data_IF_847315681985
#
_entry.id   IF_847315681985
#
_cell.length_a   1.000
_cell.length_b   1.000
_cell.length_c   1.000
_cell.angle_alpha   90.00
_cell.angle_beta   90.00
_cell.angle_gamma   90.00
#
_symmetry.space_group_name_H-M   'P 1'
#
loop_
_entity.id
_entity.type
_entity.pdbx_description
1 polymer ?
#
# COMPACT_ATOMS: atom_id res chain seq x y z
N UNK A 1 -3.51 0.61 -1.79
CA UNK A 1 -2.46 1.94 -2.12
C UNK A 1 -1.80 2.48 -1.26
N UNK A 2 -0.66 3.57 -1.22
CA UNK A 2 0.09 3.92 -0.68
C UNK A 2 -0.15 5.36 -0.81
N UNK A 3 -0.63 6.07 0.12
CA UNK A 3 -1.05 7.45 0.45
C UNK A 3 0.52 8.05 1.07
N UNK A 4 0.71 9.37 0.19
CA UNK A 4 1.24 10.56 1.38
C UNK A 4 0.14 11.50 2.50
N UNK A 5 0.82 11.47 3.63
CA UNK A 5 0.13 11.99 4.83
C UNK A 5 0.21 13.49 4.33
N UNK A 6 1.22 14.47 3.71
CA UNK A 6 1.12 15.41 3.14
C UNK A 6 0.28 15.99 1.84
N UNK A 7 0.13 14.87 0.96
CA UNK A 7 -0.20 14.91 -0.43
C UNK A 7 -2.08 15.43 -0.07
N UNK A 8 -1.83 16.83 -1.06
CA UNK A 8 -3.29 17.54 -0.96
C UNK A 8 -4.37 16.85 -1.77
N UNK A 9 -4.01 16.07 -2.63
CA UNK A 9 -5.23 14.78 -3.09
C UNK A 9 -5.47 13.83 -1.88
N UNK A 10 -7.32 14.24 -2.59
CA UNK A 10 -8.00 13.80 -0.81
C UNK A 10 -7.83 12.04 -0.71
N UNK A 11 -7.77 11.06 0.15
CA UNK A 11 -7.48 10.06 0.23
C UNK A 11 -9.00 9.79 -0.03
N UNK A 12 -9.42 8.49 -0.77
CA UNK A 12 -10.77 7.82 -0.99
C UNK A 12 -11.16 7.09 0.53
N UNK A 13 -11.60 7.02 1.79
CA UNK A 13 -11.94 6.89 2.69
C UNK A 13 -12.27 5.34 2.52
N UNK A 14 -13.26 5.57 1.70
CA UNK A 14 -14.25 4.19 1.42
C UNK A 14 -13.41 3.10 0.51
N UNK A 15 -12.23 3.30 -0.17
CA UNK A 15 -11.90 2.18 -0.94
C UNK A 15 -11.99 0.85 -0.69
N UNK A 16 -11.54 0.37 0.72
CA UNK A 16 -11.70 -0.84 1.09
C UNK A 16 -13.10 -1.50 0.93
N UNK A 17 -14.19 -0.57 0.47
CA UNK A 17 -15.22 -1.20 0.12
C UNK A 17 -15.71 -1.66 -1.41
N UNK A 18 -14.48 -1.51 -2.18
CA UNK A 18 -14.81 -1.34 -3.52
C UNK A 18 -14.01 -1.58 -3.88
N UNK A 19 -12.57 -2.11 -3.71
CA UNK A 19 -11.66 -3.11 -3.79
C UNK A 19 -10.94 -4.08 -2.85
N UNK A 20 -11.46 -5.16 -3.38
CA UNK A 20 -10.98 -6.48 -2.50
C UNK A 20 -9.61 -6.78 -2.31
N UNK A 21 -9.23 -7.08 -0.71
CA UNK A 21 -7.87 -7.53 -0.86
C UNK A 21 -6.96 -6.64 -0.87
N UNK A 22 -7.26 -5.06 -0.91
CA UNK A 22 -6.54 -3.63 -0.80
C UNK A 22 -6.22 -4.13 0.66
N UNK A 23 -4.26 -3.37 0.51
CA UNK A 23 -3.68 -2.90 2.08
C UNK A 23 -3.65 -1.30 1.94
N UNK A 24 -4.14 -0.57 2.97
CA UNK A 24 -4.02 0.78 2.66
C UNK A 24 -2.65 1.14 3.41
N UNK A 25 -1.60 1.84 3.34
CA UNK A 25 -0.11 2.52 3.90
C UNK A 25 -0.11 3.84 3.89
N UNK A 26 0.24 4.35 4.99
CA UNK A 26 0.18 6.02 4.80
C UNK A 26 2.48 6.10 4.89
N UNK A 27 2.52 7.53 4.67
CA UNK A 27 4.03 7.32 4.20
C UNK A 27 4.00 9.02 5.09
N UNK A 28 4.87 9.38 5.57
CA UNK A 28 5.26 11.02 5.93
C UNK A 28 5.64 11.60 4.59
N UNK A 29 5.36 11.68 3.81
CA UNK A 29 5.87 12.45 2.58
C UNK A 29 4.32 13.10 1.62
N UNK A 30 4.49 13.86 0.92
CA UNK A 30 4.28 14.21 0.01
C UNK A 30 3.67 13.46 -1.49
N UNK A 31 3.03 14.09 -2.84
CA UNK A 31 2.33 13.70 -3.33
C UNK A 31 3.77 12.34 -3.87
N UNK A 32 4.89 13.12 -3.73
CA UNK A 32 5.97 12.08 -5.51
C UNK A 32 6.54 11.41 -4.20
N UNK A 33 5.43 10.16 -3.62
CA UNK A 33 5.83 9.66 -2.55
C UNK A 33 6.68 8.35 -3.06
N UNK A 34 7.38 8.19 -4.63
CA UNK A 34 8.72 7.37 -4.78
C UNK A 34 9.60 7.92 -4.62
N UNK A 35 9.65 9.14 -4.48
CA UNK A 35 10.76 9.78 -4.65
C UNK A 35 11.45 10.35 -3.52
N UNK A 36 10.37 11.20 -2.38
CA UNK A 36 10.64 11.44 -1.26
C UNK A 36 11.02 10.43 -0.50
N UNK A 37 10.42 9.04 -0.52
CA UNK A 37 10.59 8.11 0.39
C UNK A 37 10.30 6.53 -0.50
N UNK A 38 11.41 6.55 -0.89
CA UNK A 38 11.99 5.38 -2.42
C UNK A 38 12.73 3.98 -0.81
N UNK A 39 12.48 3.84 -0.28
CA UNK A 39 12.95 2.92 0.92
C UNK A 39 11.51 2.69 1.22
N UNK A 40 11.12 3.34 1.74
CA UNK A 40 9.77 2.90 2.39
C UNK A 40 8.77 2.60 1.44
N UNK A 41 8.68 2.82 0.19
CA UNK A 41 7.52 2.90 -0.77
C UNK A 41 8.31 1.30 -0.70
N UNK A 42 9.85 0.94 -1.54
CA UNK A 42 10.03 -0.50 -1.98
C UNK A 42 9.78 -1.36 -0.57
N UNK A 43 9.78 -1.21 0.65
CA UNK A 43 9.49 -2.38 1.48
C UNK A 43 8.24 -2.58 1.42
N UNK A 44 7.07 -1.28 1.02
CA UNK A 44 5.60 -1.34 1.68
C UNK A 44 5.14 -2.57 0.30
N UNK A 45 5.46 -2.32 -0.73
CA UNK A 45 5.50 -3.13 -2.36
C UNK A 45 5.88 -4.07 -1.85
N UNK A 46 7.41 -4.81 -1.60
CA UNK A 46 8.07 -6.02 -1.71
C UNK A 46 7.65 -7.04 -0.20
N UNK A 47 7.09 -6.31 0.50
CA UNK A 47 6.09 -7.00 1.69
C UNK A 47 4.89 -7.05 1.25
N UNK A 48 4.36 -6.72 0.47
CA UNK A 48 2.69 -6.87 0.45
C UNK A 48 2.80 -8.36 -0.98
N UNK A 49 3.88 -8.09 -1.97
CA UNK A 49 4.40 -9.01 -3.10
C UNK A 49 4.30 -10.60 -2.35
N UNK A 50 5.29 -10.33 -0.85
CA UNK A 50 5.77 -11.68 -0.32
C UNK A 50 4.65 -12.15 0.85
N UNK A 51 3.47 -11.13 0.93
CA UNK A 51 1.98 -12.15 1.36
C UNK A 51 1.48 -12.76 0.50
N UNK A 52 1.41 -12.00 -0.72
CA UNK A 52 0.96 -12.78 -2.26
C UNK A 52 1.22 -13.61 -2.69
N UNK A 53 2.95 -13.95 -2.27
CA UNK A 53 3.18 -15.27 -2.50
C UNK A 53 3.31 -16.37 -1.57
N UNK A 54 2.50 -16.46 -0.72
CA UNK A 54 2.42 -17.64 0.58
C UNK A 54 1.68 -18.70 -0.70
N UNK A 55 2.20 -19.84 -0.26
CA UNK A 55 1.75 -21.23 -0.86
C UNK A 55 0.46 -21.13 -0.24
N UNK A 56 -1.05 -21.23 -0.99
CA UNK A 56 -2.15 -21.15 -0.27
C UNK A 56 -2.06 -22.78 -0.14
N UNK A 57 -1.84 -22.84 1.67
CA UNK A 57 -1.98 -24.04 2.33
C UNK A 57 -3.64 -24.64 1.96
N UNK A 58 -3.50 -25.98 0.50
CA UNK A 58 -4.54 -26.36 0.50
C UNK A 58 -4.85 -27.45 1.80
N UNK A 59 -5.68 -27.26 2.49
CA UNK A 59 -6.17 -28.01 3.66
C UNK A 59 -6.48 -28.85 2.75
N UNK A 60 -6.17 -30.17 2.94
CA UNK A 60 -6.97 -31.58 2.63
C UNK A 60 -8.14 -31.90 3.26
#
# INVERSE_FOLDING_TARGET
MIYGDRDLVARSENLTEFVPNVEVVSLDCGHRIQQEKPEETNRAITKWLEQQNRPCRRTG
#
